data_IF_248022863237
#
_entry.id   IF_248022863237
#
_cell.length_a   1.000
_cell.length_b   1.000
_cell.length_c   1.000
_cell.angle_alpha   90.00
_cell.angle_beta   90.00
_cell.angle_gamma   90.00
#
_symmetry.space_group_name_H-M   'P 1'
#
loop_
_entity.id
_entity.type
_entity.pdbx_description
1 polymer ?
#
# COMPACT_ATOMS: atom_id res chain seq x y z
N UNK A 1 -9.85 14.31 -28.02
CA UNK A 1 -10.08 15.09 -26.92
C UNK A 1 -10.72 14.14 -25.82
N UNK A 2 -11.89 12.94 -25.82
CA UNK A 2 -12.51 11.72 -25.25
C UNK A 2 -12.03 11.22 -24.86
N UNK A 3 -10.37 10.74 -25.52
CA UNK A 3 -9.92 9.30 -25.41
C UNK A 3 -8.81 10.37 -24.04
N UNK A 4 -8.21 11.43 -24.16
CA UNK A 4 -7.25 12.23 -22.74
C UNK A 4 -8.39 12.08 -21.70
N UNK A 5 -9.58 13.08 -21.35
CA UNK A 5 -11.09 12.45 -20.74
C UNK A 5 -10.97 11.52 -19.94
N UNK A 6 -11.29 10.28 -20.20
CA UNK A 6 -11.53 9.02 -20.37
C UNK A 6 -10.18 8.21 -19.44
N UNK A 7 -8.59 8.67 -20.51
CA UNK A 7 -7.22 8.70 -19.27
C UNK A 7 -7.48 9.32 -17.84
N UNK A 8 -7.92 10.60 -17.90
CA UNK A 8 -7.86 11.06 -16.73
C UNK A 8 -8.60 10.84 -15.83
N UNK A 9 -9.91 10.44 -15.60
CA UNK A 9 -11.18 9.97 -15.17
C UNK A 9 -10.32 8.57 -14.70
N UNK A 10 -10.01 7.83 -15.37
CA UNK A 10 -9.56 6.23 -14.93
C UNK A 10 -8.43 6.55 -13.79
N UNK A 11 -7.26 7.84 -14.11
CA UNK A 11 -6.46 7.94 -12.94
C UNK A 11 -7.15 8.16 -11.55
N UNK A 12 -8.15 9.72 -11.98
CA UNK A 12 -8.74 9.94 -10.65
C UNK A 12 -9.05 8.84 -9.67
N UNK A 13 -9.93 8.02 -10.42
CA UNK A 13 -10.71 6.91 -9.81
C UNK A 13 -9.72 5.69 -8.85
N UNK A 14 -8.51 5.64 -9.74
CA UNK A 14 -7.67 4.79 -9.15
C UNK A 14 -6.78 5.21 -7.90
N UNK A 15 -6.78 6.94 -8.14
CA UNK A 15 -6.04 7.41 -7.19
C UNK A 15 -6.94 7.43 -5.80
N UNK A 16 -8.54 7.88 -6.19
CA UNK A 16 -9.08 8.49 -4.94
C UNK A 16 -9.48 7.36 -4.32
N UNK A 17 -9.43 5.99 -5.10
CA UNK A 17 -9.74 4.64 -4.43
C UNK A 17 -8.68 4.04 -3.35
N UNK A 18 -7.86 4.18 -3.51
CA UNK A 18 -6.48 4.41 -2.86
C UNK A 18 -6.38 4.65 -1.44
N UNK A 19 -6.61 6.35 -1.65
CA UNK A 19 -7.01 7.09 -0.76
C UNK A 19 -7.93 7.09 0.38
N UNK A 20 -9.56 6.75 -0.33
CA UNK A 20 -10.01 6.21 0.53
C UNK A 20 -10.58 4.67 1.22
N UNK A 21 -9.66 3.89 0.82
CA UNK A 21 -9.65 2.58 1.32
C UNK A 21 -8.46 2.07 2.14
N UNK A 22 -8.59 1.59 3.27
CA UNK A 22 -7.87 1.00 4.40
C UNK A 22 -7.37 -0.49 3.77
N UNK A 23 -7.82 -1.17 2.93
CA UNK A 23 -7.30 -2.58 2.60
C UNK A 23 -5.90 -2.65 2.11
N UNK A 24 -5.79 -1.02 1.81
CA UNK A 24 -4.24 -1.79 1.06
C UNK A 24 -3.88 -2.61 -0.03
N UNK A 25 -4.52 -1.89 -1.28
CA UNK A 25 -4.80 -2.96 -1.96
C UNK A 25 -3.62 -3.15 -3.18
N UNK A 26 -3.57 -4.37 -3.75
CA UNK A 26 -2.94 -4.92 -4.96
C UNK A 26 -3.64 -4.16 -6.51
N UNK A 27 -2.58 -4.28 -7.48
CA UNK A 27 -3.21 -3.96 -8.75
C UNK A 27 -4.30 -4.52 -9.43
N UNK A 28 -4.52 -5.56 -8.73
CA UNK A 28 -5.57 -6.97 -9.10
C UNK A 28 -6.67 -6.42 -8.33
N UNK A 29 -6.55 -6.29 -7.21
CA UNK A 29 -8.11 -5.63 -6.23
C UNK A 29 -8.02 -4.23 -6.34
N UNK A 30 -7.54 -3.24 -6.84
CA UNK A 30 -8.10 -2.01 -7.23
C UNK A 30 -8.55 -2.38 -8.52
N UNK A 31 -7.69 -3.15 -9.63
CA UNK A 31 -9.17 -3.41 -11.32
C UNK A 31 -10.21 -3.68 -10.76
N UNK A 32 -10.57 -5.17 -9.96
CA UNK A 32 -11.36 -5.54 -9.80
C UNK A 32 -12.89 -4.81 -8.79
N UNK A 33 -12.19 -3.74 -8.45
CA UNK A 33 -13.03 -2.97 -8.01
C UNK A 33 -13.49 -1.65 -8.36
N UNK A 34 -12.61 -1.14 -9.39
CA UNK A 34 -13.39 -0.40 -10.16
C UNK A 34 -13.63 -1.15 -11.54
N UNK A 35 -13.85 -1.94 -12.14
CA UNK A 35 -14.20 -2.50 -13.22
C UNK A 35 -15.42 -2.25 -13.71
N UNK A 36 -16.18 -2.87 -12.71
CA UNK A 36 -17.55 -2.47 -12.83
C UNK A 36 -18.31 -1.35 -13.22
N UNK A 37 -17.35 -0.24 -12.96
CA UNK A 37 -17.96 1.26 -13.36
C UNK A 37 -17.13 1.61 -13.91
N UNK A 38 -15.89 1.57 -14.49
CA UNK A 38 -15.29 1.41 -15.89
C UNK A 38 -14.55 0.09 -16.61
N UNK A 39 -15.86 -0.35 -17.06
CA UNK A 39 -15.91 -1.49 -18.06
C UNK A 39 -14.58 -1.63 -18.96
N UNK A 40 -14.22 -0.43 -19.28
CA UNK A 40 -12.94 -0.72 -20.60
C UNK A 40 -11.94 -0.41 -19.54
N UNK A 41 -11.65 -0.49 -18.71
CA UNK A 41 -10.40 -0.32 -17.49
C UNK A 41 -9.71 -1.26 -17.84
N UNK A 42 -8.35 -1.55 -18.46
CA UNK A 42 -7.28 -2.85 -18.53
C UNK A 42 -6.43 -3.33 -17.14
N UNK A 43 -6.15 -4.04 -16.69
CA UNK A 43 -5.17 -4.23 -15.81
C UNK A 43 -3.71 -3.47 -15.88
N UNK A 44 -3.30 -3.38 -16.83
CA UNK A 44 -2.53 -2.91 -17.75
C UNK A 44 -2.55 -1.00 -17.40
N UNK A 45 -2.82 -0.53 -17.34
CA UNK A 45 -3.59 0.71 -16.85
C UNK A 45 -3.21 0.87 -15.24
N UNK A 46 -3.93 -0.08 -15.08
CA UNK A 46 -3.66 0.24 -13.65
C UNK A 46 -2.54 0.46 -13.32
N UNK A 47 -1.67 -0.80 -13.37
CA UNK A 47 -0.13 -1.11 -13.08
C UNK A 47 0.35 0.35 -13.50
N UNK A 48 0.42 1.36 -14.93
CA UNK A 48 1.26 2.03 -15.24
C UNK A 48 0.63 3.56 -14.54
N UNK A 49 -0.92 3.79 -13.90
CA UNK A 49 -0.53 4.44 -12.83
C UNK A 49 -0.27 4.33 -11.30
N UNK A 50 -0.28 2.97 -11.08
CA UNK A 50 0.53 2.62 -9.94
C UNK A 50 1.70 3.19 -9.89
N UNK A 51 2.57 2.86 -10.80
CA UNK A 51 3.87 3.09 -10.70
C UNK A 51 4.51 4.63 -11.06
N UNK A 52 3.51 5.30 -11.57
CA UNK A 52 3.53 6.94 -11.93
C UNK A 52 3.08 7.16 -10.63
N UNK A 53 1.88 6.90 -10.13
CA UNK A 53 1.88 7.41 -8.68
C UNK A 53 2.52 7.40 -7.69
N UNK A 54 3.10 6.04 -7.23
CA UNK A 54 4.33 6.06 -6.78
C UNK A 54 5.50 6.68 -7.03
N UNK A 55 5.96 6.63 -8.23
CA UNK A 55 7.68 7.20 -8.73
C UNK A 55 6.86 9.02 -8.16
N UNK A 56 5.75 9.62 -8.25
CA UNK A 56 5.48 10.53 -7.80
C UNK A 56 5.62 11.03 -6.32
N UNK A 57 5.23 10.10 -5.61
CA UNK A 57 4.75 9.91 -4.34
C UNK A 57 3.51 10.46 -3.97
N UNK A 58 2.44 10.35 -4.70
CA UNK A 58 1.57 10.31 -4.50
C UNK A 58 0.54 8.82 -3.88
N UNK A 59 1.60 8.02 -3.93
CA UNK A 59 1.23 6.36 -3.19
C UNK A 59 2.46 6.13 -2.77
N UNK A 60 2.53 5.32 -2.15
CA UNK A 60 3.48 4.52 -1.24
C UNK A 60 3.08 2.68 -1.66
N UNK A 61 4.48 2.12 -1.92
CA UNK A 61 4.56 1.22 -1.98
C UNK A 61 5.21 -0.01 -0.86
N UNK A 62 3.89 -0.38 -0.03
CA UNK A 62 4.00 -1.51 1.15
C UNK A 62 4.70 -2.76 1.06
N UNK A 63 5.57 -3.16 -0.21
CA UNK A 63 6.54 -3.97 -0.51
C UNK A 63 5.24 -5.13 -0.89
N UNK A 64 6.31 -6.52 -0.94
CA UNK A 64 5.22 -7.55 -1.31
C UNK A 64 4.55 -8.68 0.04
N UNK A 65 3.40 -8.57 0.19
CA UNK A 65 2.76 -9.26 0.93
C UNK A 65 2.36 -10.88 0.36
N UNK A 66 3.26 -12.07 0.78
CA UNK A 66 2.76 -13.33 -0.38
C UNK A 66 3.45 -13.17 -1.71
N UNK A 67 4.10 -12.45 -2.21
CA UNK A 67 4.34 -12.32 -3.62
C UNK A 67 3.70 -11.13 -4.45
N UNK A 68 2.65 -10.54 -3.69
CA UNK A 68 1.80 -9.49 -4.14
C UNK A 68 1.76 -8.12 -4.03
N UNK A 69 2.51 -7.13 -4.63
CA UNK A 69 2.62 -6.06 -4.22
C UNK A 69 1.24 -5.08 -3.95
N UNK A 70 1.78 -4.42 -2.51
CA UNK A 70 0.50 -3.76 -2.13
C UNK A 70 0.78 -2.30 -1.96
N UNK A 71 0.06 -1.22 -1.69
CA UNK A 71 -0.37 0.47 -1.67
C UNK A 71 -0.84 0.90 -0.78
N UNK A 72 -0.59 2.07 -0.54
CA UNK A 72 -1.05 2.98 0.19
C UNK A 72 -1.34 4.18 -0.23
N UNK A 73 -2.51 4.77 0.02
CA UNK A 73 -2.96 6.28 -0.99
C UNK A 73 -2.42 6.82 0.47
N UNK A 74 -2.50 6.60 2.01
CA UNK A 74 -2.41 7.38 2.79
C UNK A 74 -0.67 7.48 2.41
N UNK A 75 0.37 8.60 2.96
CA UNK A 75 1.75 9.16 2.09
C UNK A 75 2.26 9.35 3.79
N UNK A 76 1.27 9.87 4.59
CA UNK A 76 1.82 10.20 6.05
C UNK A 76 2.52 9.25 6.65
N UNK A 77 3.54 9.40 7.24
CA UNK A 77 4.67 8.25 7.74
C UNK A 77 3.51 7.66 8.84
N UNK A 78 3.44 6.01 8.63
CA UNK A 78 2.91 5.22 9.89
C UNK A 78 3.36 3.92 9.67
N UNK A 79 3.04 3.27 10.81
CA UNK A 79 3.39 1.90 11.02
C UNK A 79 2.25 0.88 10.17
N UNK A 80 2.84 -0.19 9.78
CA UNK A 80 1.93 -1.07 9.43
C UNK A 80 2.35 -2.83 9.70
N UNK A 81 1.38 -3.51 10.02
CA UNK A 81 1.46 -4.50 10.25
C UNK A 81 0.97 -5.62 9.19
N UNK A 82 1.61 -6.55 9.11
CA UNK A 82 1.77 -7.79 7.65
C UNK A 82 0.84 -9.06 8.36
N UNK A 83 0.17 -9.54 8.31
CA UNK A 83 -0.53 -10.73 8.42
C UNK A 83 0.06 -11.30 7.31
N UNK A 84 1.13 -13.10 7.77
CA UNK A 84 1.34 -13.17 6.22
C UNK A 84 0.35 -14.60 5.98
N UNK A 85 -0.78 -14.71 7.19
CA UNK A 85 -1.45 -15.71 7.11
C UNK A 85 -2.74 -15.27 6.14
N UNK A 86 -3.22 -14.38 6.55
CA UNK A 86 -4.77 -14.08 5.59
C UNK A 86 -4.47 -12.48 4.97
N UNK A 87 -3.51 -11.93 5.14
CA UNK A 87 -2.42 -10.87 4.08
C UNK A 87 -3.48 -9.64 4.46
N UNK A 88 -3.90 -9.62 5.55
CA UNK A 88 -4.60 -8.18 6.23
C UNK A 88 -3.41 -7.38 6.71
N UNK A 89 -3.16 -5.96 5.99
CA UNK A 89 -2.33 -4.83 6.06
C UNK A 89 -3.08 -4.33 7.21
N UNK A 90 -2.17 -3.55 8.47
CA UNK A 90 -3.37 -2.99 9.34
C UNK A 90 -2.37 -1.53 9.68
N UNK A 91 -3.24 -0.88 9.61
CA UNK A 91 -2.49 0.75 9.56
C UNK A 91 -2.43 0.73 11.16
N UNK A 92 -0.78 1.27 12.00
CA UNK A 92 -0.71 1.46 13.27
C UNK A 92 -0.34 2.78 13.63
N UNK A 93 -1.70 3.89 13.69
CA UNK A 93 -1.03 4.96 13.15
C UNK A 93 -0.55 6.14 14.66
N UNK A 94 -1.18 5.31 15.56
CA UNK A 94 -0.72 5.65 17.34
C UNK A 94 0.57 5.20 17.63
N UNK A 95 1.37 4.23 16.93
CA UNK A 95 2.45 3.65 17.02
C UNK A 95 3.16 4.35 15.95
N UNK A 96 4.80 5.25 16.60
CA UNK A 96 5.19 6.02 16.05
C UNK A 96 6.58 5.44 15.71
N UNK A 97 7.19 5.88 15.00
CA UNK A 97 9.25 5.43 14.59
C UNK A 97 9.55 6.54 15.88
N UNK A 98 10.40 5.68 16.71
CA UNK A 98 11.35 6.64 17.64
C UNK A 98 12.12 7.34 16.51
N UNK A 99 12.25 8.75 16.76
CA UNK A 99 13.49 9.88 16.27
C UNK A 99 14.93 9.50 16.46
N UNK A 100 15.27 9.08 17.55
CA UNK A 100 16.71 8.00 17.86
C UNK A 100 16.73 7.22 17.10
N UNK A 101 15.49 5.96 16.87
CA UNK A 101 16.30 5.83 15.27
C UNK A 101 16.26 6.03 13.84
N UNK A 102 16.09 7.16 13.47
CA UNK A 102 15.94 8.10 12.52
C UNK A 102 17.54 8.00 12.67
N UNK A 103 18.61 9.28 13.75
CA UNK A 103 19.32 9.93 14.32
C UNK A 103 20.50 8.61 14.07
N UNK A 104 20.14 7.32 15.04
CA UNK A 104 21.15 6.17 14.42
C UNK A 104 21.42 5.90 12.92
N UNK A 105 20.33 5.86 12.04
CA UNK A 105 20.45 5.58 10.96
C UNK A 105 21.43 6.78 10.09
N UNK A 106 21.29 7.76 10.42
CA UNK A 106 21.34 8.84 9.69
C UNK A 106 23.12 9.61 9.88
N UNK A 107 23.51 9.13 11.34
CA UNK A 107 24.67 8.88 11.65
C UNK A 107 25.24 7.96 10.85
N UNK A 108 24.43 6.22 11.04
CA UNK A 108 25.38 5.86 10.84
C UNK A 108 25.60 5.23 8.71
N UNK A 109 24.55 5.97 8.12
CA UNK A 109 25.04 6.38 6.87
C UNK A 109 25.63 7.70 5.91
N UNK A 110 25.72 8.39 7.21
CA UNK A 110 26.35 10.05 6.76
C UNK A 110 25.14 11.16 5.65
N UNK A 111 23.88 10.15 5.83
CA UNK A 111 23.00 10.82 4.80
C UNK A 111 21.61 11.16 5.68
N UNK A 112 20.80 11.70 4.53
CA UNK A 112 19.71 12.13 4.89
C UNK A 112 18.31 10.98 4.60
N UNK A 113 17.34 10.93 5.17
CA UNK A 113 16.33 10.41 5.22
C UNK A 113 14.81 11.34 4.88
N UNK A 114 14.51 11.17 3.28
CA UNK A 114 13.45 11.55 2.88
C UNK A 114 12.23 11.13 3.31
N UNK A 115 12.55 9.62 4.05
CA UNK A 115 10.72 8.29 4.48
C UNK A 115 11.55 7.27 5.18
N UNK A 116 10.52 7.33 6.33
CA UNK A 116 11.30 6.24 7.05
C UNK A 116 9.93 5.04 6.79
N UNK A 117 9.92 3.78 6.66
CA UNK A 117 8.66 3.02 6.19
C UNK A 117 8.75 1.92 7.46
N UNK A 118 8.01 1.24 8.43
CA UNK A 118 8.26 0.21 9.28
C UNK A 118 7.35 -0.76 9.38
N UNK A 119 7.63 -1.57 9.01
CA UNK A 119 6.14 -2.12 8.77
C UNK A 119 6.45 -3.82 9.03
N UNK A 120 5.82 -4.33 10.30
CA UNK A 120 5.88 -5.81 11.04
C UNK A 120 4.91 -6.80 10.31
N UNK A 121 6.03 -7.86 10.17
CA UNK A 121 5.13 -8.99 9.88
C UNK A 121 5.38 -10.19 10.65
N UNK A 122 4.24 -10.85 10.95
CA UNK A 122 3.44 -12.00 11.24
C UNK A 122 2.56 -12.25 11.19
N UNK A 123 1.66 -13.07 12.38
CA UNK A 123 0.09 -13.44 12.34
C UNK A 123 -0.53 -12.88 13.12
N UNK A 124 -1.43 -12.53 12.74
CA UNK A 124 -2.58 -11.56 13.20
C UNK A 124 -3.66 -12.96 14.68
N UNK A 125 -4.34 -12.02 15.29
CA UNK A 125 -4.84 -12.96 16.27
C UNK A 125 -5.67 -13.90 15.87
N UNK A 126 -6.27 -14.04 14.75
CA UNK A 126 -7.18 -14.68 14.43
C UNK A 126 -6.31 -15.57 13.63
N UNK A 127 -5.53 -15.72 13.11
CA UNK A 127 -4.63 -16.85 12.43
C UNK A 127 -3.78 -16.91 13.40
N UNK A 128 -3.30 -16.76 14.48
CA UNK A 128 -2.51 -17.79 15.69
C UNK A 128 -3.61 -18.18 16.70
N UNK A 129 -5.12 -17.84 16.74
CA UNK A 129 -5.83 -18.85 17.42
C UNK A 129 -6.31 -19.58 15.98
N UNK A 130 -6.08 -19.30 15.07
CA UNK A 130 -6.71 -20.76 14.11
C UNK A 130 -5.30 -22.04 14.10
N UNK A 131 -4.35 -21.48 14.32
CA UNK A 131 -3.14 -22.27 14.49
C UNK A 131 -3.16 -22.87 15.27
N UNK A 132 -3.36 -22.79 17.00
CA UNK A 132 -3.70 -23.27 17.77
C UNK A 132 -4.83 -24.20 17.88
N UNK A 133 -5.72 -24.09 17.42
CA UNK A 133 -7.27 -24.99 17.17
C UNK A 133 -6.66 -26.26 16.27
N UNK A 134 -5.84 -26.47 15.41
CA UNK A 134 -5.83 -27.11 14.92
C UNK A 134 -4.48 -28.16 14.89
N UNK A 135 -3.78 -27.38 16.28
CA UNK A 135 -2.64 -28.22 16.94
C UNK A 135 -3.46 -29.12 18.11
#
# INVERSE_FOLDING_TARGET
MDTVKKHFKKRNAILSYLRSTDTHPSAEMVFNQLKPEYPDLSLGTVYRNLSMFKQKGDIISLGAVNGVERFDGNTCPHVHFVCTGCEAVIDLPQIKVPEELNQKVTTQTGGHIDVCQLTFMGQCQSCIGNKRKEA
#
